data_IF_130175526892
#
_entry.id   IF_130175526892
#
_cell.length_a   1.000
_cell.length_b   1.000
_cell.length_c   1.000
_cell.angle_alpha   90.00
_cell.angle_beta   90.00
_cell.angle_gamma   90.00
#
_symmetry.space_group_name_H-M   'P 1'
#
loop_
_entity.id
_entity.type
_entity.pdbx_description
1 polymer ?
#
# COMPACT_ATOMS: atom_id res chain seq x y z
N UNK A 1 -15.82 18.01 2.77
CA UNK A 1 -14.81 19.47 1.69
C UNK A 1 -14.41 18.59 1.16
N UNK A 2 -14.20 18.70 -0.20
CA UNK A 2 -14.29 18.20 -1.38
C UNK A 2 -12.47 18.62 -1.40
N UNK A 3 -11.40 17.54 -1.30
CA UNK A 3 -9.99 17.57 -1.41
C UNK A 3 -9.79 17.84 -2.94
N UNK A 4 -8.43 17.85 -3.71
CA UNK A 4 -8.04 17.89 -4.89
C UNK A 4 -7.69 16.05 -4.89
N UNK A 5 -6.84 15.84 -4.41
CA UNK A 5 -6.69 14.67 -4.13
C UNK A 5 -7.27 13.53 -2.51
N UNK A 6 -6.88 12.55 -2.64
CA UNK A 6 -6.60 11.20 -1.31
C UNK A 6 -6.03 10.50 -2.07
N UNK A 7 -5.07 10.27 -0.83
CA UNK A 7 -3.80 8.86 -1.21
C UNK A 7 -4.20 7.89 0.04
N UNK A 8 -3.96 6.79 -0.39
CA UNK A 8 -3.95 5.36 0.42
C UNK A 8 -2.79 4.80 0.13
N UNK A 9 -2.30 3.99 1.39
CA UNK A 9 -1.25 2.83 1.10
C UNK A 9 -1.69 1.38 1.47
N UNK A 10 -2.08 0.50 0.34
CA UNK A 10 -2.87 -0.68 0.89
C UNK A 10 -1.71 -1.71 0.29
N UNK A 11 -1.37 -2.67 1.50
CA UNK A 11 -0.82 -3.25 1.72
C UNK A 11 -0.74 -4.80 1.49
N UNK A 12 -0.65 -5.84 0.52
CA UNK A 12 -0.91 -6.97 0.67
C UNK A 12 -0.01 -8.01 1.10
N UNK A 13 -0.50 -8.93 1.70
CA UNK A 13 0.73 -10.01 2.19
C UNK A 13 0.60 -11.16 1.32
N UNK A 14 1.28 -12.29 2.10
CA UNK A 14 1.25 -13.58 1.03
C UNK A 14 -0.03 -14.42 1.03
N UNK A 15 -1.26 -13.91 1.54
CA UNK A 15 -2.30 -14.43 1.59
C UNK A 15 -3.76 -13.80 0.85
N UNK A 16 -3.16 -12.77 -0.26
CA UNK A 16 -3.52 -11.88 -0.23
C UNK A 16 -4.41 -10.61 0.42
N UNK A 17 -4.24 -11.17 1.85
CA UNK A 17 -5.41 -10.39 2.70
C UNK A 17 -4.51 -8.95 2.76
N UNK A 18 -5.52 -8.07 2.86
CA UNK A 18 -5.19 -6.03 2.73
C UNK A 18 -5.46 -5.42 3.98
N UNK A 19 -4.22 -4.72 3.95
CA UNK A 19 -4.58 -3.63 4.95
C UNK A 19 -4.46 -2.36 4.19
N UNK A 20 -5.23 -1.75 4.77
CA UNK A 20 -5.24 -0.60 3.84
C UNK A 20 -5.10 0.92 5.02
N UNK A 21 -4.50 1.92 4.82
CA UNK A 21 -4.03 2.88 5.39
C UNK A 21 -4.40 4.23 4.95
N UNK A 22 -5.17 4.64 4.94
CA UNK A 22 -5.37 6.08 4.93
C UNK A 22 -4.40 7.58 5.15
N UNK A 23 -4.17 8.35 3.95
CA UNK A 23 -3.50 10.00 4.42
C UNK A 23 -4.25 11.06 5.18
N UNK A 24 -3.45 11.66 6.02
CA UNK A 24 -3.95 12.56 6.16
C UNK A 24 -3.19 14.13 6.29
N UNK A 25 -3.36 15.41 6.84
CA UNK A 25 -2.82 16.13 6.34
C UNK A 25 -1.61 16.38 7.91
N UNK A 26 -0.14 16.16 7.24
CA UNK A 26 0.87 16.20 8.08
C UNK A 26 1.13 17.87 8.13
N UNK A 27 2.22 18.29 9.30
CA UNK A 27 2.46 19.84 9.54
C UNK A 27 3.94 19.80 9.21
N UNK A 28 4.36 18.19 8.87
CA UNK A 28 5.70 18.37 8.71
C UNK A 28 5.91 17.77 7.09
N UNK A 29 5.11 16.84 6.82
CA UNK A 29 5.38 15.79 5.29
C UNK A 29 4.75 16.39 4.26
N UNK A 30 3.13 17.27 4.48
CA UNK A 30 2.24 17.53 4.07
C UNK A 30 1.10 16.72 4.03
N UNK A 31 1.07 15.74 3.57
CA UNK A 31 0.29 14.42 3.36
C UNK A 31 1.26 12.76 4.32
N UNK A 32 0.64 12.37 5.15
CA UNK A 32 1.02 11.21 5.68
C UNK A 32 0.44 10.15 6.08
N UNK A 33 0.11 8.50 6.24
CA UNK A 33 -0.26 7.94 7.22
C UNK A 33 -1.16 7.99 8.34
N UNK A 34 -2.38 8.39 7.82
CA UNK A 34 -2.80 8.24 9.85
C UNK A 34 -3.06 7.26 10.31
N UNK A 35 -3.23 7.51 12.08
CA UNK A 35 -3.29 6.07 12.48
C UNK A 35 -4.66 5.44 13.02
N UNK A 36 -5.42 5.07 11.45
CA UNK A 36 -6.33 4.11 11.23
C UNK A 36 -5.86 3.32 10.06
N UNK A 37 -6.12 2.06 10.66
CA UNK A 37 -6.03 0.83 9.82
C UNK A 37 -7.11 0.03 9.56
N UNK A 38 -7.69 -0.07 8.08
CA UNK A 38 -8.51 -0.71 7.97
C UNK A 38 -7.98 -2.43 7.00
N UNK A 39 -9.12 -3.63 7.38
CA UNK A 39 -8.35 -4.85 6.78
C UNK A 39 -9.58 -5.17 6.14
N UNK A 40 -8.83 -6.34 4.85
CA UNK A 40 -9.87 -7.13 3.98
C UNK A 40 -9.05 -8.37 4.23
N UNK A 41 -9.75 -9.58 4.82
CA UNK A 41 -9.22 -10.99 4.18
C UNK A 41 -9.60 -11.83 3.20
N UNK A 42 -8.95 -12.12 2.18
CA UNK A 42 -9.41 -13.31 0.94
C UNK A 42 -9.89 -14.29 1.87
N UNK A 43 -11.03 -14.99 0.67
CA UNK A 43 -11.01 -14.51 -0.38
C UNK A 43 -11.96 -13.50 -0.20
N UNK A 44 -12.31 -12.42 -1.12
CA UNK A 44 -13.29 -11.22 -1.60
C UNK A 44 -13.10 -11.10 -3.19
N UNK A 45 -15.10 -10.67 -2.92
CA UNK A 45 -15.47 -10.40 -4.66
C UNK A 45 -14.81 -9.11 -4.95
N UNK A 46 -14.76 -8.83 -6.24
CA UNK A 46 -14.48 -7.75 -6.94
C UNK A 46 -15.12 -6.34 -6.57
N UNK A 47 -16.34 -6.50 -6.51
CA UNK A 47 -17.50 -5.53 -5.65
C UNK A 47 -16.81 -5.27 -3.86
N UNK A 48 -16.23 -6.47 -3.47
CA UNK A 48 -16.03 -6.32 -1.84
C UNK A 48 -14.63 -5.61 -2.08
N UNK A 49 -13.92 -5.82 -2.80
CA UNK A 49 -12.11 -4.99 -3.16
C UNK A 49 -12.86 -3.44 -3.49
N UNK A 50 -13.51 -3.54 -4.60
CA UNK A 50 -14.10 -1.69 -4.94
C UNK A 50 -14.73 -1.06 -3.44
N UNK A 51 -15.20 -1.98 -2.92
CA UNK A 51 -16.07 -0.94 -1.79
C UNK A 51 -15.27 -0.87 -1.04
N UNK A 52 -13.93 -1.56 -0.24
CA UNK A 52 -12.87 -1.81 0.66
C UNK A 52 -12.24 -0.65 0.68
N UNK A 53 -11.54 -0.33 -1.22
CA UNK A 53 -10.93 1.07 -1.60
C UNK A 53 -11.44 2.11 -1.25
N UNK A 54 -12.74 2.52 -1.57
CA UNK A 54 -13.51 3.86 -1.22
C UNK A 54 -13.95 3.85 -0.03
N UNK A 55 -13.65 2.72 1.01
CA UNK A 55 -13.65 2.77 2.45
C UNK A 55 -12.47 3.34 3.33
N UNK A 56 -11.31 2.85 2.35
CA UNK A 56 -9.80 3.52 3.09
C UNK A 56 -10.15 5.03 2.84
N UNK A 57 -10.35 5.43 1.08
CA UNK A 57 -10.33 6.33 0.80
C UNK A 57 -11.55 7.32 1.50
N UNK A 58 -12.45 6.84 2.24
CA UNK A 58 -13.42 7.73 2.31
C UNK A 58 -12.71 8.10 4.38
N UNK A 59 -11.86 7.38 4.43
CA UNK A 59 -11.41 7.78 6.04
C UNK A 59 -10.12 8.27 5.29
N UNK A 60 -10.08 9.15 4.64
CA UNK A 60 -8.37 9.99 4.34
C UNK A 60 -9.39 11.52 5.45
N UNK A 61 -7.97 11.68 5.60
CA UNK A 61 -8.33 13.72 6.20
C UNK A 61 -9.69 13.07 7.19
N UNK A 62 -9.54 11.97 7.52
CA UNK A 62 -10.57 11.90 9.13
C UNK A 62 -10.23 12.58 10.43
N UNK A 63 -9.07 12.68 10.40
CA UNK A 63 -7.75 13.24 11.55
C UNK A 63 -6.46 13.67 10.54
N UNK A 64 -5.74 14.30 10.99
CA UNK A 64 -4.36 14.59 10.89
C UNK A 64 -3.45 13.37 11.54
N UNK A 65 -2.52 13.32 10.58
CA UNK A 65 -1.21 12.74 10.82
C UNK A 65 -0.17 12.54 12.25
N UNK A 66 -0.01 11.99 12.81
CA UNK A 66 0.66 12.20 14.59
C UNK A 66 2.22 12.49 13.75
N UNK A 67 2.89 13.93 13.95
CA UNK A 67 3.57 14.51 13.71
C UNK A 67 4.45 13.91 14.73
N UNK A 68 4.26 13.86 16.05
CA UNK A 68 4.76 13.62 17.28
C UNK A 68 5.34 12.24 17.24
N UNK A 69 5.32 11.53 16.59
CA UNK A 69 5.30 9.79 16.25
C UNK A 69 6.38 9.37 14.75
N UNK A 70 7.53 9.31 15.48
CA UNK A 70 8.75 9.07 14.54
C UNK A 70 8.32 7.57 13.70
N UNK A 71 7.25 6.17 14.75
CA UNK A 71 7.31 5.32 13.70
C UNK A 71 5.90 5.84 13.28
N UNK A 72 5.98 4.85 11.67
CA UNK A 72 4.77 4.90 10.93
C UNK A 72 3.70 4.31 11.34
N UNK A 73 2.83 4.34 10.77
CA UNK A 73 1.30 3.65 11.22
C UNK A 73 1.13 1.93 10.85
N UNK A 74 1.71 1.86 9.80
CA UNK A 74 2.29 0.10 9.79
C UNK A 74 3.34 -0.65 10.68
N UNK A 75 4.32 -0.01 10.98
CA UNK A 75 5.24 -0.15 11.94
C UNK A 75 4.27 -0.71 13.60
N UNK A 76 3.69 0.42 13.82
CA UNK A 76 2.61 0.40 14.89
C UNK A 76 1.61 -1.31 14.84
N UNK A 77 0.96 -1.19 13.44
CA UNK A 77 0.34 -2.20 13.76
C UNK A 77 1.23 -3.41 13.33
N UNK A 78 1.93 -4.01 12.72
CA UNK A 78 2.61 -4.77 12.78
C UNK A 78 4.01 -4.84 13.83
N UNK A 79 4.12 -4.05 14.83
CA UNK A 79 4.88 -4.99 16.10
C UNK A 79 6.15 -4.42 15.82
N UNK A 80 6.51 -4.02 14.26
CA UNK A 80 7.74 -4.20 14.04
C UNK A 80 8.69 -3.01 13.48
N UNK A 81 9.87 -2.90 14.11
CA UNK A 81 10.50 -1.63 14.52
C UNK A 81 11.22 -1.68 12.87
N UNK A 82 11.13 -0.03 12.34
CA UNK A 82 11.71 0.11 11.15
C UNK A 82 10.68 -0.08 10.42
N UNK A 83 10.44 0.51 9.07
CA UNK A 83 9.53 1.17 8.10
C UNK A 83 9.77 -0.35 7.07
N UNK A 84 11.56 -0.07 6.78
CA UNK A 84 10.97 -1.44 5.84
C UNK A 84 10.79 -2.97 6.15
N UNK A 85 11.64 -2.84 7.43
CA UNK A 85 11.13 -4.01 8.10
C UNK A 85 10.04 -4.76 8.64
N UNK A 86 8.91 -3.32 8.93
CA UNK A 86 7.35 -3.46 8.94
C UNK A 86 6.69 -3.83 7.85
N UNK A 87 7.08 -3.61 6.40
CA UNK A 87 7.24 -3.55 5.01
C UNK A 87 7.39 -4.97 4.19
N UNK A 88 8.37 -5.42 4.66
CA UNK A 88 8.94 -6.78 3.96
C UNK A 88 8.40 -7.40 3.85
N UNK A 89 7.09 -7.83 4.52
CA UNK A 89 6.44 -9.24 4.39
C UNK A 89 4.67 -9.00 3.74
N UNK A 90 4.89 -7.71 2.95
CA UNK A 90 3.88 -6.96 2.53
C UNK A 90 4.40 -6.38 0.91
N UNK A 91 3.20 -6.65 -0.04
CA UNK A 91 3.73 -5.60 -1.40
C UNK A 91 2.76 -4.40 -1.41
N UNK A 92 3.38 -3.65 -1.44
CA UNK A 92 2.45 -2.04 -1.54
C UNK A 92 1.82 -1.58 -2.84
N UNK A 93 0.24 -1.53 -2.76
CA UNK A 93 -0.09 -0.34 -4.05
C UNK A 93 0.07 1.05 -3.41
N UNK A 94 0.13 1.74 -3.67
CA UNK A 94 -0.51 3.23 -3.85
C UNK A 94 -1.12 3.45 -4.48
N UNK A 95 -2.28 4.26 -4.11
CA UNK A 95 -3.56 4.78 -4.63
C UNK A 95 -4.02 6.17 -4.45
N UNK A 96 -3.81 7.22 -5.55
CA UNK A 96 -4.46 8.39 -5.38
C UNK A 96 -5.43 8.51 -5.98
N UNK A 97 -6.51 9.01 -5.47
CA UNK A 97 -7.86 9.42 -5.87
C UNK A 97 -7.64 11.10 -6.37
N UNK A 98 -8.06 11.32 -7.79
CA UNK A 98 -8.73 13.07 -7.32
C UNK A 98 -9.78 12.92 -8.27
N UNK A 99 -10.83 14.01 -8.31
CA UNK A 99 -12.26 13.91 -8.88
C UNK A 99 -12.37 13.21 -9.99
N UNK A 100 -11.23 12.98 -11.30
CA UNK A 100 -11.47 13.08 -12.47
C UNK A 100 -11.16 10.91 -12.54
N UNK A 101 -9.83 10.77 -11.99
CA UNK A 101 -9.17 9.28 -12.04
C UNK A 101 -8.95 8.35 -10.93
N UNK A 102 -8.60 7.55 -10.32
CA UNK A 102 -7.42 7.41 -9.57
C UNK A 102 -6.58 6.91 -10.34
N UNK A 103 -4.76 7.17 -9.67
CA UNK A 103 -3.45 6.60 -9.89
C UNK A 103 -3.43 5.26 -9.04
N UNK A 104 -2.92 3.97 -9.70
CA UNK A 104 -2.67 3.06 -8.76
C UNK A 104 -1.20 2.76 -9.28
N UNK A 105 -0.64 2.57 -8.45
CA UNK A 105 0.57 2.52 -8.90
C UNK A 105 1.63 1.25 -7.85
N UNK A 106 2.24 0.11 -8.06
CA UNK A 106 2.46 -1.21 -7.31
C UNK A 106 4.00 -0.73 -7.27
N UNK A 107 4.57 -1.67 -6.14
CA UNK A 107 5.47 -1.01 -5.57
C UNK A 107 6.78 -2.30 -5.53
N UNK A 108 7.63 -1.99 -5.63
CA UNK A 108 8.96 -2.85 -5.48
C UNK A 108 9.43 -2.79 -3.70
N UNK A 109 9.37 -3.79 -3.10
CA UNK A 109 10.00 -4.11 -1.81
C UNK A 109 11.69 -3.68 -1.68
N UNK A 110 12.11 -2.91 -1.96
CA UNK A 110 13.71 -2.47 -1.30
C UNK A 110 14.17 -2.62 0.29
N UNK A 111 15.02 -3.94 0.36
CA UNK A 111 15.35 -4.14 1.02
C UNK A 111 15.73 -3.61 2.85
N UNK A 112 16.38 -1.98 2.12
CA UNK A 112 16.97 -1.27 3.29
C UNK A 112 15.55 -0.05 3.04
N UNK A 113 15.70 0.45 2.47
CA UNK A 113 14.05 1.47 2.36
C UNK A 113 12.88 1.20 2.38
N UNK A 114 12.11 -0.60 2.43
CA UNK A 114 10.60 -0.50 1.61
C UNK A 114 9.86 -0.59 0.68
N UNK A 115 9.02 -0.19 0.23
CA UNK A 115 8.25 -0.32 -0.72
C UNK A 115 8.49 1.32 -1.42
N UNK A 116 9.28 1.08 -3.11
CA UNK A 116 9.81 1.89 -3.58
C UNK A 116 8.29 1.85 -5.03
N UNK A 117 7.57 2.65 -5.50
CA UNK A 117 6.70 2.80 -6.10
C UNK A 117 7.43 2.86 -7.81
N UNK A 118 6.20 2.30 -8.52
CA UNK A 118 7.12 1.96 -9.72
C UNK A 118 6.53 2.28 -10.71
N UNK A 119 6.80 3.82 -11.02
CA UNK A 119 5.95 4.80 -11.61
C UNK A 119 5.53 4.64 -13.09
N UNK A 120 6.75 4.03 -13.85
CA UNK A 120 6.46 3.37 -15.03
C UNK A 120 5.64 2.15 -15.02
N UNK A 121 4.60 1.57 -14.40
CA UNK A 121 3.83 0.59 -13.81
C UNK A 121 2.52 1.52 -13.40
N UNK A 122 2.27 2.85 -13.62
CA UNK A 122 1.53 3.31 -12.75
C UNK A 122 -0.05 3.17 -14.15
N UNK A 123 -0.94 2.96 -13.30
CA UNK A 123 -2.19 2.34 -13.60
C UNK A 123 -3.30 3.80 -13.66
N UNK A 124 -3.65 4.11 -14.84
CA UNK A 124 -4.62 5.36 -14.37
C UNK A 124 -6.06 4.72 -14.92
N UNK A 125 -6.77 4.78 -13.68
CA UNK A 125 -8.13 4.54 -14.06
C UNK A 125 -9.07 5.47 -13.89
N UNK A 126 -10.41 6.12 -14.71
CA UNK A 126 -11.35 6.64 -14.81
C UNK A 126 -12.01 6.76 -13.64
N UNK A 127 -12.63 7.72 -12.93
CA UNK A 127 -13.33 7.74 -12.01
C UNK A 127 -15.13 6.50 -12.14
N UNK A 128 -15.86 7.03 -13.08
CA UNK A 128 -16.52 6.42 -14.37
C UNK A 128 -16.52 5.01 -14.21
N UNK A 129 -15.41 4.33 -14.38
CA UNK A 129 -15.12 2.92 -14.53
C UNK A 129 -16.22 1.75 -14.24
N UNK A 130 -16.34 1.02 -14.92
CA UNK A 130 -17.09 0.07 -15.01
C UNK A 130 -17.06 -1.52 -13.69
N UNK A 131 -17.71 -1.20 -13.50
CA UNK A 131 -17.77 -2.75 -11.26
C UNK A 131 -16.37 -3.83 -12.74
N UNK A 132 -16.12 -4.18 -11.32
CA UNK A 132 -14.71 -5.01 -11.60
C UNK A 132 -13.64 -4.18 -11.77
N UNK A 133 -13.60 -3.46 -13.02
CA UNK A 133 -12.25 -2.67 -13.88
C UNK A 133 -11.04 -2.37 -12.33
N UNK A 134 -11.69 -1.73 -11.46
CA UNK A 134 -10.88 -1.29 -10.31
C UNK A 134 -10.09 -2.84 -9.85
N UNK A 135 -10.70 -3.79 -9.31
CA UNK A 135 -10.59 -4.82 -9.01
C UNK A 135 -9.41 -5.49 -9.89
N UNK A 136 -9.71 -5.53 -11.38
CA UNK A 136 -8.90 -6.19 -12.03
C UNK A 136 -7.39 -5.85 -12.20
N UNK A 137 -7.20 -4.34 -12.13
CA UNK A 137 -6.29 -3.89 -12.03
C UNK A 137 -5.46 -4.39 -10.45
N UNK A 138 -5.87 -3.88 -9.56
CA UNK A 138 -5.62 -4.79 -8.56
C UNK A 138 -5.43 -6.14 -8.24
N UNK A 139 -5.88 -6.85 -9.08
CA UNK A 139 -5.02 -8.34 -9.03
C UNK A 139 -4.14 -8.54 -9.96
N UNK A 140 -3.81 -7.88 -10.91
CA UNK A 140 -3.12 -7.62 -11.98
C UNK A 140 -1.39 -7.36 -11.36
N UNK A 141 -1.89 -6.58 -10.33
CA UNK A 141 -0.63 -5.97 -9.68
C UNK A 141 -0.07 -7.27 -8.48
N UNK A 142 -1.18 -7.82 -8.17
CA UNK A 142 -0.82 -8.64 -6.69
C UNK A 142 -0.34 -9.89 -7.42
N UNK A 143 -0.48 -10.30 -8.61
CA UNK A 143 -0.43 -11.29 -9.41
C UNK A 143 1.08 -11.21 -10.08
N UNK A 144 1.44 -10.04 -10.11
CA UNK A 144 2.93 -9.83 -10.83
C UNK A 144 4.08 -9.51 -9.29
N UNK A 145 3.73 -8.21 -8.87
CA UNK A 145 4.22 -7.60 -7.84
C UNK A 145 4.34 -8.50 -6.31
N UNK A 146 3.15 -9.21 -6.18
CA UNK A 146 3.48 -10.00 -5.24
C UNK A 146 5.15 -11.34 -5.40
N UNK A 147 4.54 -11.80 -6.63
CA UNK A 147 5.78 -12.67 -6.54
C UNK A 147 6.95 -12.35 -6.77
N UNK A 148 6.94 -11.15 -7.71
CA UNK A 148 7.92 -10.49 -8.12
C UNK A 148 9.11 -10.23 -6.61
N UNK A 149 8.22 -9.95 -5.35
CA UNK A 149 8.70 -9.27 -4.42
C UNK A 149 9.27 -10.76 -3.39
N UNK A 150 8.36 -11.63 -3.41
CA UNK A 150 8.98 -12.88 -2.71
C UNK A 150 10.24 -13.36 -3.24
N UNK A 151 10.15 -13.45 -4.84
CA UNK A 151 11.33 -14.09 -5.66
C UNK A 151 12.78 -13.13 -5.11
N UNK A 152 12.31 -11.71 -5.36
CA UNK A 152 14.04 -10.79 -4.86
C UNK A 152 13.96 -10.92 -3.16
N UNK A 153 13.21 -10.85 -2.49
CA UNK A 153 13.52 -11.47 -1.15
C UNK A 153 14.26 -12.90 -1.17
N UNK A 154 13.87 -13.83 -1.18
CA UNK A 154 14.60 -15.24 -0.94
C UNK A 154 15.72 -15.53 -2.01
N UNK A 155 16.12 -14.06 -2.95
CA UNK A 155 17.63 -14.16 -3.43
C UNK A 155 18.10 -13.65 -2.49
N UNK A 156 17.77 -12.17 -1.46
CA UNK A 156 18.47 -11.10 -1.37
C UNK A 156 18.89 -12.40 0.22
N UNK A 157 17.75 -12.61 0.94
CA UNK A 157 18.18 -13.67 2.01
C UNK A 157 19.67 -14.74 1.85
N UNK A 158 19.11 -15.43 0.76
CA UNK A 158 19.92 -16.23 -0.15
C UNK A 158 21.65 -15.46 0.05
N UNK A 159 21.82 -14.41 -0.50
CA UNK A 159 22.88 -13.63 -0.30
C UNK A 159 23.48 -13.21 0.69
N UNK A 160 22.73 -12.54 1.45
CA UNK A 160 22.82 -12.78 2.63
C UNK A 160 23.36 -13.60 3.78
N UNK A 161 22.54 -15.00 3.33
CA UNK A 161 23.63 -16.57 4.30
C UNK A 161 24.89 -16.82 3.77
N UNK A 162 24.90 -16.34 2.35
CA UNK A 162 26.13 -16.84 1.61
C UNK A 162 27.50 -15.80 2.66
N UNK A 163 27.24 -14.47 2.90
CA UNK A 163 28.45 -13.88 3.42
C UNK A 163 28.38 -13.87 4.81
N UNK A 164 27.73 -14.70 5.21
CA UNK A 164 27.64 -15.04 6.79
C UNK A 164 28.20 -16.23 7.24
N UNK A 165 28.64 -16.62 6.70
CA UNK A 165 28.91 -18.37 6.21
C UNK A 165 30.51 -17.82 5.90
N UNK A 166 31.51 -16.94 5.13
CA UNK A 166 32.96 -16.30 5.38
C UNK A 166 33.01 -15.43 6.68
#
# INVERSE_FOLDING_TARGET
MDREFYTISVYVDENENLIGIPCGESDKYGIADIDTVLLLKAPYTDKALENYIEKVINACYTKKHNDSVDTSTIERYTKKKGFANATKDFTMISIVKTKTNYSLMPTFNDFERGPLAIDDDEHILLTNYREGEMAEVIRGFIEIYLKANMFYKEKAELEAEKNNKN
#
